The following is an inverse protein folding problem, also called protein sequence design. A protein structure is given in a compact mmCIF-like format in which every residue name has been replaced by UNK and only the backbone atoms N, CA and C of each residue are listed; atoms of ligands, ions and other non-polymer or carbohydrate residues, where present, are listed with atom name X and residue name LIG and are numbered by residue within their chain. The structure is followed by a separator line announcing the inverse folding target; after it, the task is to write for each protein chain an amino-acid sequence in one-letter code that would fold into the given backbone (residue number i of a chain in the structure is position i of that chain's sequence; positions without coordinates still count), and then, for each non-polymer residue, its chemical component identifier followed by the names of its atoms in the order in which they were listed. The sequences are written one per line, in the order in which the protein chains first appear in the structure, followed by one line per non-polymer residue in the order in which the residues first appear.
data_IF_086618520415
#
_entry.id   IF_086618520415
#
_cell.length_a   1.000
_cell.length_b   1.000
_cell.length_c   1.000
_cell.angle_alpha   90.00
_cell.angle_beta   90.00
_cell.angle_gamma   90.00
#
_symmetry.space_group_name_H-M   'P 1'
#
loop_
_entity.id
_entity.type
_entity.pdbx_description
1 polymer ?
#
# COMPACT_ATOMS: atom_id res chain seq x y z
N UNK A 1 -27.86 31.08 -55.16
CA UNK A 1 -27.00 31.35 -53.89
C UNK A 1 -25.89 29.80 -53.98
N UNK A 2 -25.05 30.38 -54.44
CA UNK A 2 -23.68 30.72 -54.44
C UNK A 2 -23.34 31.30 -52.75
N UNK A 3 -22.03 30.26 -52.69
CA UNK A 3 -20.58 30.48 -51.68
C UNK A 3 -20.27 29.11 -50.62
N UNK A 4 -19.58 29.18 -50.31
CA UNK A 4 -18.12 29.01 -50.95
C UNK A 4 -17.40 28.11 -51.58
N UNK A 5 -16.50 27.21 -52.11
CA UNK A 5 -16.08 26.03 -52.28
C UNK A 5 -14.40 27.15 -52.02
N UNK A 6 -13.77 26.93 -50.92
CA UNK A 6 -11.96 27.13 -51.51
C UNK A 6 -11.30 25.86 -50.97
N UNK A 7 -11.12 25.52 -51.61
CA UNK A 7 -9.79 24.41 -51.98
C UNK A 7 -9.15 23.90 -50.90
N UNK A 8 -9.50 22.62 -50.93
CA UNK A 8 -8.57 21.43 -51.50
C UNK A 8 -7.90 21.19 -52.83
N UNK A 9 -6.65 22.01 -53.38
CA UNK A 9 -6.38 21.99 -54.41
C UNK A 9 -5.50 23.45 -54.78
N UNK A 10 -5.11 24.09 -54.30
CA UNK A 10 -3.52 25.10 -54.83
C UNK A 10 -3.22 23.80 -55.85
N UNK A 11 -2.71 23.77 -56.62
CA UNK A 11 -1.92 22.54 -57.23
C UNK A 11 -0.17 22.15 -56.31
N UNK A 12 0.01 21.26 -56.57
CA UNK A 12 1.41 19.88 -56.62
C UNK A 12 1.71 20.28 -55.04
N UNK A 13 1.44 18.59 -54.68
CA UNK A 13 2.17 17.15 -54.26
C UNK A 13 1.72 16.50 -53.70
N UNK A 14 1.63 15.56 -54.61
CA UNK A 14 1.38 13.88 -54.98
C UNK A 14 1.52 13.10 -52.91
N UNK A 15 0.70 12.22 -52.28
CA UNK A 15 0.25 10.96 -51.90
C UNK A 15 0.66 11.11 -50.30
N UNK A 16 0.07 10.30 -49.38
CA UNK A 16 -1.40 9.42 -49.07
C UNK A 16 -1.79 8.98 -47.85
N UNK A 17 -2.62 8.50 -47.65
CA UNK A 17 -2.69 8.16 -46.36
C UNK A 17 -3.51 7.00 -46.51
N UNK A 18 -1.80 5.94 -46.10
CA UNK A 18 -2.02 4.51 -46.64
C UNK A 18 -1.88 3.86 -44.99
N UNK A 19 -2.73 2.87 -44.70
CA UNK A 19 -3.18 2.12 -43.79
C UNK A 19 -2.60 0.94 -44.78
N UNK A 20 -1.57 -0.11 -43.67
CA UNK A 20 -1.14 -1.41 -43.16
C UNK A 20 0.35 -1.35 -43.38
N UNK A 21 0.46 -2.42 -42.01
CA UNK A 21 1.65 -3.10 -42.12
C UNK A 21 2.07 -4.13 -40.97
N UNK A 22 1.24 -5.25 -40.92
CA UNK A 22 1.51 -6.73 -40.20
C UNK A 22 1.75 -7.55 -41.48
N UNK A 23 3.33 -7.20 -41.64
CA UNK A 23 4.17 -8.61 -42.29
C UNK A 23 5.05 -8.17 -42.73
N UNK A 24 6.50 -8.19 -41.94
CA UNK A 24 7.40 -8.53 -42.13
C UNK A 24 8.48 -8.20 -40.86
N UNK A 25 8.93 -9.01 -39.81
CA UNK A 25 10.02 -9.72 -39.15
C UNK A 25 10.29 -10.66 -38.64
N UNK A 26 10.39 -11.76 -40.02
CA UNK A 26 10.51 -13.35 -39.97
C UNK A 26 11.60 -13.31 -40.99
N UNK A 27 12.56 -12.58 -40.39
CA UNK A 27 14.21 -12.95 -41.92
C UNK A 27 15.37 -11.75 -40.78
N UNK A 28 15.63 -12.52 -39.89
CA UNK A 28 17.02 -12.34 -39.20
C UNK A 28 17.93 -13.49 -38.05
N UNK A 29 17.72 -14.37 -38.75
CA UNK A 29 18.54 -15.35 -38.23
C UNK A 29 20.09 -15.45 -38.69
N UNK A 30 20.88 -14.79 -38.37
CA UNK A 30 22.03 -15.31 -39.17
C UNK A 30 23.17 -13.83 -38.17
N UNK A 31 23.65 -14.80 -37.43
CA UNK A 31 25.27 -13.99 -36.64
C UNK A 31 25.20 -13.52 -35.03
N UNK A 32 25.50 -13.91 -34.39
CA UNK A 32 26.50 -14.13 -33.44
C UNK A 32 26.36 -15.07 -32.23
N UNK A 33 26.66 -16.38 -32.60
CA UNK A 33 27.07 -17.34 -31.50
C UNK A 33 28.21 -17.05 -30.43
N UNK A 34 28.01 -16.41 -29.43
CA UNK A 34 29.12 -16.31 -28.06
C UNK A 34 28.36 -17.36 -27.10
N UNK A 35 29.15 -18.73 -26.87
CA UNK A 35 28.93 -19.33 -26.23
C UNK A 35 29.13 -19.43 -24.47
N UNK A 36 28.71 -19.97 -23.62
CA UNK A 36 28.90 -20.61 -21.59
C UNK A 36 28.10 -21.38 -22.06
N UNK A 37 29.77 -22.38 -21.82
CA UNK A 37 29.61 -23.20 -20.62
C UNK A 37 28.69 -23.44 -19.40
N UNK A 38 28.54 -25.29 -19.29
CA UNK A 38 27.81 -25.17 -18.23
C UNK A 38 28.95 -25.48 -16.88
N UNK A 39 28.75 -25.61 -15.92
CA UNK A 39 29.18 -26.24 -14.61
C UNK A 39 30.35 -26.56 -13.94
N UNK A 40 31.03 -26.30 -13.29
CA UNK A 40 31.71 -27.18 -11.94
C UNK A 40 31.73 -26.83 -11.06
N UNK A 41 31.16 -27.91 -9.86
CA UNK A 41 30.46 -27.79 -8.51
C UNK A 41 31.62 -27.73 -7.68
N UNK A 42 31.74 -27.39 -6.89
CA UNK A 42 32.04 -27.65 -5.25
C UNK A 42 31.21 -27.27 -4.07
N UNK A 43 30.54 -28.46 -3.46
CA UNK A 43 30.37 -28.60 -2.10
C UNK A 43 31.17 -27.63 -1.18
N UNK A 44 31.00 -27.52 -0.06
CA UNK A 44 31.09 -28.31 1.32
C UNK A 44 30.60 -28.01 2.09
N UNK A 45 29.79 -28.24 3.26
CA UNK A 45 28.86 -28.15 4.29
C UNK A 45 29.97 -27.74 5.06
N UNK A 46 29.76 -26.46 5.85
CA UNK A 46 29.90 -26.31 7.69
C UNK A 46 29.14 -26.08 8.07
N UNK A 47 29.00 -27.19 9.35
CA UNK A 47 27.64 -27.23 10.32
C UNK A 47 27.82 -26.25 11.21
N UNK A 48 27.51 -26.21 12.08
CA UNK A 48 26.99 -26.04 13.60
C UNK A 48 27.38 -24.72 14.52
N UNK A 49 26.50 -23.16 14.52
CA UNK A 49 26.61 -22.31 15.34
C UNK A 49 24.94 -22.35 16.15
N UNK A 50 24.51 -22.90 16.78
CA UNK A 50 23.23 -23.35 17.29
C UNK A 50 23.55 -23.41 18.43
N UNK A 51 24.02 -22.92 19.40
CA UNK A 51 24.64 -22.98 20.68
C UNK A 51 24.92 -21.84 21.91
N UNK A 52 23.98 -21.37 22.93
CA UNK A 52 24.10 -21.11 23.97
C UNK A 52 24.89 -19.88 24.82
N UNK A 53 23.93 -18.89 25.12
CA UNK A 53 24.13 -18.78 26.84
C UNK A 53 22.91 -18.23 26.63
N UNK A 54 21.54 -18.68 27.16
CA UNK A 54 21.29 -19.64 28.14
C UNK A 54 21.32 -18.12 29.61
N UNK A 55 19.72 -18.21 30.29
CA UNK A 55 19.85 -17.74 31.54
C UNK A 55 18.46 -16.85 32.05
N UNK A 56 17.19 -17.22 32.22
CA UNK A 56 16.60 -16.44 32.91
C UNK A 56 16.51 -15.41 34.36
N UNK A 57 16.09 -14.22 34.20
CA UNK A 57 16.26 -13.16 35.59
C UNK A 57 14.85 -13.14 35.40
N UNK A 58 14.06 -13.36 35.97
CA UNK A 58 12.82 -12.80 36.55
C UNK A 58 13.12 -11.39 37.72
N UNK A 59 12.54 -10.39 37.16
CA UNK A 59 12.16 -9.38 38.42
C UNK A 59 11.49 -10.01 39.03
N UNK A 60 11.88 -10.48 40.47
CA UNK A 60 11.09 -10.43 41.53
C UNK A 60 10.29 -9.89 41.72
N UNK A 61 8.58 -10.06 42.55
CA UNK A 61 7.48 -9.12 43.42
C UNK A 61 7.83 -8.47 44.15
N UNK A 62 7.92 -7.08 44.20
CA UNK A 62 7.80 -6.55 45.22
C UNK A 62 6.49 -5.40 45.51
N UNK A 63 5.95 -4.58 46.18
CA UNK A 63 4.72 -5.77 47.10
C UNK A 63 3.08 -4.97 46.52
N UNK A 64 1.92 -5.21 46.27
CA UNK A 64 0.86 -4.70 47.23
C UNK A 64 0.93 -4.16 48.30
N UNK A 65 0.63 -2.53 48.14
CA UNK A 65 -0.11 -1.57 49.03
C UNK A 65 -1.71 -1.72 48.38
N UNK A 66 -2.72 -1.89 48.91
CA UNK A 66 -4.06 -1.56 48.72
C UNK A 66 -4.05 -0.11 48.97
N UNK A 67 -4.77 0.29 47.79
CA UNK A 67 -6.48 1.58 48.66
C UNK A 67 -7.07 1.23 48.10
N UNK A 68 -8.29 0.49 48.14
CA UNK A 68 -9.45 0.18 47.26
C UNK A 68 -10.14 1.27 48.51
N UNK A 69 -10.32 2.30 47.67
CA UNK A 69 -11.08 3.27 48.50
C UNK A 69 -12.99 2.64 47.92
N UNK A 70 -13.35 1.95 48.13
CA UNK A 70 -15.28 2.27 47.79
C UNK A 70 -15.97 2.87 48.72
N UNK A 71 -15.90 3.75 47.31
CA UNK A 71 -17.12 5.36 47.77
C UNK A 71 -17.68 5.05 46.74
N UNK A 72 -18.90 3.98 46.24
CA UNK A 72 -20.14 5.27 45.86
C UNK A 72 -20.63 5.31 47.03
N UNK A 73 -21.28 6.62 46.34
CA UNK A 73 -22.74 6.59 46.91
C UNK A 73 -23.38 7.59 45.97
N UNK A 74 -24.86 6.81 45.64
CA UNK A 74 -25.64 7.07 44.76
C UNK A 74 -25.78 8.73 44.41
N UNK A 75 -26.10 8.91 43.41
CA UNK A 75 -27.09 9.82 42.96
C UNK A 75 -27.39 11.90 43.47
N UNK A 76 -27.14 12.55 42.97
CA UNK A 76 -28.27 13.33 42.83
C UNK A 76 -28.02 14.11 41.69
N UNK A 77 -29.13 14.33 40.72
CA UNK A 77 -29.96 15.40 39.93
C UNK A 77 -29.18 16.81 39.87
N UNK A 78 -28.26 16.98 38.88
CA UNK A 78 -28.46 18.44 38.06
C UNK A 78 -28.72 18.66 36.57
N UNK A 79 -29.97 18.75 36.44
CA UNK A 79 -30.64 18.96 34.79
C UNK A 79 -30.23 20.27 34.03
N UNK A 80 -29.49 20.54 33.02
CA UNK A 80 -29.66 21.38 31.95
C UNK A 80 -28.01 21.98 31.78
N UNK A 81 -27.27 21.02 30.90
CA UNK A 81 -26.87 22.53 29.31
C UNK A 81 -26.56 21.26 28.43
N UNK A 82 -26.81 21.70 27.61
CA UNK A 82 -25.78 20.61 26.10
C UNK A 82 -24.67 21.60 25.80
N UNK A 83 -23.29 20.81 26.68
CA UNK A 83 -22.69 21.60 26.06
C UNK A 83 -21.88 20.88 24.67
N UNK A 84 -22.83 21.90 23.62
CA UNK A 84 -21.60 20.78 22.31
C UNK A 84 -20.34 21.30 22.59
N UNK A 85 -19.76 20.30 23.37
CA UNK A 85 -17.82 20.19 23.33
C UNK A 85 -17.74 19.75 22.18
N UNK A 86 -16.59 20.11 21.38
CA UNK A 86 -15.90 19.64 20.69
C UNK A 86 -15.27 18.14 21.05
N UNK A 87 -16.30 16.76 21.08
CA UNK A 87 -15.07 16.05 21.34
C UNK A 87 -13.92 15.48 20.68
N UNK A 88 -12.79 16.12 21.75
CA UNK A 88 -11.60 15.87 21.40
C UNK A 88 -11.29 15.04 20.32
N UNK A 89 -10.96 15.14 18.98
CA UNK A 89 -11.00 14.15 17.68
C UNK A 89 -9.63 13.24 18.33
N UNK A 90 -10.63 11.66 18.83
CA UNK A 90 -10.04 10.54 18.89
C UNK A 90 -8.38 10.69 17.84
N UNK A 91 -7.43 10.60 18.96
CA UNK A 91 -6.20 10.33 18.58
C UNK A 91 -5.74 9.37 17.51
N UNK A 92 -6.21 9.38 16.21
CA UNK A 92 -6.32 8.60 15.31
C UNK A 92 -4.99 7.99 14.55
N UNK A 93 -4.52 6.80 15.10
CA UNK A 93 -3.45 6.10 15.18
C UNK A 93 -3.30 5.60 13.87
N UNK A 94 -2.78 5.26 12.79
CA UNK A 94 -2.80 4.61 11.47
C UNK A 94 -2.63 2.87 12.18
N UNK A 95 -2.42 1.76 11.11
CA UNK A 95 -2.46 0.35 11.18
C UNK A 95 -1.40 0.37 11.41
N UNK A 96 -0.61 0.68 11.43
CA UNK A 96 0.97 1.10 11.65
C UNK A 96 1.66 1.49 13.21
N UNK A 97 2.62 1.13 13.60
CA UNK A 97 3.31 2.09 14.74
C UNK A 97 4.46 2.89 14.04
N UNK A 98 3.87 4.35 14.36
CA UNK A 98 4.41 5.49 14.14
C UNK A 98 5.49 5.46 14.90
N UNK A 99 6.33 4.83 15.65
CA UNK A 99 7.66 4.78 16.05
C UNK A 99 8.47 4.28 15.17
N UNK A 100 7.92 3.62 13.96
CA UNK A 100 8.49 2.97 13.18
C UNK A 100 8.61 2.98 11.76
N UNK A 101 7.83 4.45 11.72
CA UNK A 101 7.91 5.19 10.40
C UNK A 101 9.51 5.72 9.81
N UNK A 102 9.58 5.80 8.76
CA UNK A 102 11.13 5.97 8.19
C UNK A 102 10.87 6.39 6.72
N UNK A 103 10.03 6.97 6.40
CA UNK A 103 9.51 7.80 4.71
C UNK A 103 8.51 8.52 5.40
N UNK A 104 8.97 9.67 4.06
CA UNK A 104 7.94 11.19 4.32
C UNK A 104 6.38 10.66 4.52
N UNK A 105 5.92 10.12 3.25
CA UNK A 105 4.60 9.51 3.83
C UNK A 105 3.55 9.06 4.77
N UNK A 106 5.09 8.08 5.40
CA UNK A 106 4.75 7.25 6.85
C UNK A 106 4.68 8.45 8.10
N UNK A 107 5.18 9.20 7.87
CA UNK A 107 4.99 10.27 9.28
C UNK A 107 4.12 11.66 8.55
N UNK A 108 3.34 11.91 8.17
CA UNK A 108 2.66 12.25 7.11
C UNK A 108 1.30 11.36 7.52
N UNK A 109 1.42 10.35 7.65
CA UNK A 109 0.09 9.28 7.62
C UNK A 109 0.11 9.22 9.38
N UNK A 110 1.04 9.42 10.01
CA UNK A 110 1.35 9.89 11.55
C UNK A 110 0.65 10.88 12.40
N UNK A 111 1.02 12.02 11.38
CA UNK A 111 0.58 13.38 11.72
C UNK A 111 -0.56 13.42 11.47
N UNK A 112 -1.31 12.97 10.12
CA UNK A 112 -2.71 13.49 9.81
C UNK A 112 -3.80 12.58 10.24
N UNK A 113 -4.82 12.98 10.80
CA UNK A 113 -5.57 12.12 11.09
C UNK A 113 -6.78 11.57 10.19
N UNK A 114 -6.74 12.16 9.09
CA UNK A 114 -7.50 11.78 8.17
C UNK A 114 -7.16 10.32 7.09
N UNK A 115 -5.55 10.92 7.21
CA UNK A 115 -4.40 10.12 6.43
C UNK A 115 -4.51 8.91 6.88
N UNK A 116 -4.36 8.67 8.61
CA UNK A 116 -4.38 7.71 9.85
C UNK A 116 -5.56 6.96 9.27
N UNK A 117 -6.57 7.59 9.37
CA UNK A 117 -8.60 6.92 9.48
C UNK A 117 -8.17 6.41 7.90
N UNK A 118 -7.59 6.76 6.56
CA UNK A 118 -7.51 6.01 5.51
C UNK A 118 -6.63 4.80 5.31
N UNK A 119 -5.91 4.85 6.11
CA UNK A 119 -4.70 3.87 6.53
C UNK A 119 -5.17 2.48 6.82
N UNK A 120 -6.25 2.93 8.47
CA UNK A 120 -6.95 1.66 8.75
C UNK A 120 -7.99 1.11 8.18
N UNK A 121 -8.95 2.19 7.36
CA UNK A 121 -9.63 1.56 6.24
C UNK A 121 -9.10 0.75 5.31
N UNK A 122 -8.10 1.38 4.48
CA UNK A 122 -7.64 -0.12 3.51
C UNK A 122 -6.78 -1.30 4.32
N UNK A 123 -6.49 -0.86 5.44
CA UNK A 123 -6.01 -2.20 6.06
C UNK A 123 -6.99 -3.12 6.50
N UNK A 124 -7.89 -2.93 6.86
CA UNK A 124 -8.86 -3.71 7.39
C UNK A 124 -9.85 -4.24 6.36
N UNK A 125 -9.59 -3.47 4.63
CA UNK A 125 -10.39 -4.25 3.62
C UNK A 125 -9.39 -5.34 3.01
N UNK A 126 -7.85 -4.81 3.23
CA UNK A 126 -6.96 -5.92 2.63
C UNK A 126 -6.79 -7.36 3.37
N UNK A 127 -7.03 -6.81 5.09
CA UNK A 127 -6.76 -8.16 5.38
C UNK A 127 -8.57 -8.64 5.60
N UNK A 128 -9.34 -8.36 4.75
CA UNK A 128 -11.03 -8.91 4.90
C UNK A 128 -10.77 -9.38 3.44
N UNK A 129 -9.98 -9.16 2.35
CA UNK A 129 -9.89 -9.36 1.10
C UNK A 129 -8.93 -10.84 1.18
N UNK A 130 -7.87 -10.70 1.63
CA UNK A 130 -7.05 -11.91 2.08
C UNK A 130 -7.64 -13.31 2.50
N UNK A 131 -8.91 -13.15 3.67
CA UNK A 131 -9.45 -14.10 4.68
C UNK A 131 -10.79 -14.59 3.43
N UNK A 132 -11.27 -13.94 2.75
CA UNK A 132 -12.04 -14.39 1.80
C UNK A 132 -12.42 -14.48 0.85
N UNK A 133 -11.00 -14.54 -0.43
CA UNK A 133 -10.76 -14.90 -1.54
C UNK A 133 -9.98 -16.43 -1.68
N UNK A 134 -9.98 -16.81 -2.76
CA UNK A 134 -8.88 -17.65 -2.90
C UNK A 134 -7.33 -17.69 -3.46
N UNK A 135 -7.10 -18.94 -3.37
CA UNK A 135 -5.79 -18.95 -3.05
C UNK A 135 -4.57 -17.77 -4.07
N UNK A 136 -5.28 -17.76 -5.58
CA UNK A 136 -4.64 -17.46 -6.61
C UNK A 136 -4.86 -15.94 -6.82
N UNK A 137 -6.20 -15.11 -6.51
CA UNK A 137 -6.37 -13.33 -6.07
C UNK A 137 -5.61 -13.65 -4.68
N UNK A 138 -5.64 -14.36 -3.58
CA UNK A 138 -4.87 -13.85 -2.36
C UNK A 138 -3.31 -13.68 -2.92
N UNK A 139 -3.11 -14.09 -3.48
CA UNK A 139 -1.41 -14.25 -4.36
C UNK A 139 -1.35 -13.23 -5.06
N UNK A 140 -1.99 -12.56 -6.15
CA UNK A 140 -2.48 -11.12 -6.65
C UNK A 140 -2.28 -9.99 -5.01
N UNK A 141 -3.67 -10.33 -4.41
CA UNK A 141 -3.40 -9.18 -3.48
C UNK A 141 -2.16 -9.28 -2.86
N UNK A 142 -1.28 -10.16 -2.11
CA UNK A 142 -0.14 -9.77 -1.77
C UNK A 142 1.14 -9.12 -2.46
N UNK A 143 0.68 -9.70 -3.86
CA UNK A 143 1.98 -8.38 -4.62
C UNK A 143 1.87 -7.71 -5.02
N UNK A 144 0.25 -6.73 -5.31
CA UNK A 144 0.20 -5.41 -5.52
C UNK A 144 0.25 -5.14 -4.00
N UNK A 145 0.36 -5.46 -2.86
CA UNK A 145 0.13 -4.57 -1.47
C UNK A 145 1.53 -3.91 -1.40
N UNK A 146 2.48 -4.95 -1.86
CA UNK A 146 4.29 -4.57 -2.01
C UNK A 146 4.42 -3.28 -2.83
N UNK A 147 3.42 -3.47 -4.62
CA UNK A 147 3.62 -1.99 -4.95
C UNK A 147 2.71 -1.11 -4.70
N UNK A 148 1.77 -0.89 -3.89
CA UNK A 148 1.12 0.16 -3.13
C UNK A 148 2.03 0.32 -2.48
N UNK A 149 2.93 -0.54 -1.09
CA UNK A 149 4.12 0.41 -0.33
C UNK A 149 4.76 1.05 -1.32
N UNK A 150 5.15 0.60 -1.99
CA UNK A 150 6.60 1.03 -3.36
C UNK A 150 6.29 2.41 -3.38
N UNK A 151 4.86 2.77 -4.15
CA UNK A 151 4.17 3.75 -4.53
C UNK A 151 3.60 4.92 -3.61
N UNK A 152 3.26 4.29 -2.34
CA UNK A 152 2.81 5.39 -1.43
C UNK A 152 3.91 5.84 -0.69
N UNK A 153 5.36 5.38 -0.58
CA UNK A 153 6.47 5.84 -0.28
C UNK A 153 6.82 6.68 -1.19
N UNK A 154 6.76 7.00 -2.64
CA UNK A 154 7.20 7.92 -3.56
C UNK A 154 6.54 9.14 -3.31
N UNK A 155 5.22 8.85 -2.95
CA UNK A 155 4.57 10.19 -2.55
C UNK A 155 5.47 11.78 -2.51
N UNK A 156 5.19 12.90 -3.25
CA UNK A 156 5.73 14.29 -3.08
C UNK A 156 5.08 14.57 -2.45
N UNK A 157 3.80 14.48 -1.75
CA UNK A 157 3.11 15.27 -0.51
C UNK A 157 1.83 14.14 0.17
N UNK A 158 1.24 14.84 1.13
CA UNK A 158 0.32 14.17 1.74
C UNK A 158 -1.15 14.08 1.16
N UNK A 159 -1.55 14.60 -0.27
CA UNK A 159 -2.61 14.69 -1.13
C UNK A 159 -1.93 13.28 -2.24
N UNK A 160 -0.93 12.93 -2.83
CA UNK A 160 -0.53 12.05 -3.01
C UNK A 160 -1.26 10.52 -2.20
N UNK A 161 -0.65 11.03 -1.16
CA UNK A 161 -0.52 9.38 -0.42
C UNK A 161 -2.22 9.32 -0.26
N UNK A 162 -3.01 10.23 0.19
CA UNK A 162 -4.59 9.98 0.24
C UNK A 162 -4.97 9.86 -1.14
N UNK A 163 -4.65 10.13 -2.19
CA UNK A 163 -4.82 9.19 -3.82
C UNK A 163 -4.29 7.86 -3.52
N UNK A 164 -2.98 7.45 -3.31
CA UNK A 164 -2.17 5.77 -3.56
C UNK A 164 -3.67 5.21 -2.41
N UNK A 165 -3.90 5.59 -1.25
CA UNK A 165 -5.08 4.42 -0.53
C UNK A 165 -6.51 4.80 -0.97
N UNK A 166 -7.00 5.60 -1.08
CA UNK A 166 -8.38 5.87 -2.47
C UNK A 166 -8.57 4.49 -3.41
N UNK A 167 -7.05 4.50 -4.58
CA UNK A 167 -6.75 3.70 -5.29
C UNK A 167 -6.56 2.05 -5.21
N UNK A 168 -5.42 2.09 -4.06
CA UNK A 168 -5.62 0.71 -3.35
C UNK A 168 -6.95 0.26 -3.01
N UNK A 169 -7.92 1.00 -2.46
CA UNK A 169 -8.93 0.71 -2.29
C UNK A 169 -10.00 -0.15 -3.15
N UNK A 170 -10.04 0.83 -4.28
CA UNK A 170 -10.27 0.18 -5.76
C UNK A 170 -9.71 -1.00 -6.25
N UNK A 171 -8.74 -1.37 -6.16
CA UNK A 171 -7.45 -2.00 -6.50
C UNK A 171 -8.36 -3.76 -5.57
N UNK A 172 -8.43 -3.53 -4.84
CA UNK A 172 -8.45 -4.60 -3.53
C UNK A 172 -10.13 -5.20 -4.19
N UNK A 173 -11.15 -3.99 -4.09
CA UNK A 173 -12.23 -4.71 -4.49
C UNK A 173 -12.38 -5.53 -5.73
N UNK A 174 -11.73 -4.87 -6.68
CA UNK A 174 -11.51 -5.23 -7.83
C UNK A 174 -11.38 -6.91 -8.04
N UNK A 175 -10.25 -7.37 -7.49
CA UNK A 175 -9.49 -8.25 -7.35
C UNK A 175 -10.44 -9.45 -6.09
N UNK A 176 -11.48 -8.96 -5.22
CA UNK A 176 -11.94 -9.15 -4.89
C UNK A 176 -12.79 -9.72 -5.65
N UNK A 177 -13.22 -9.03 -6.84
CA UNK A 177 -14.54 -9.59 -7.72
C UNK A 177 -15.84 -8.68 -7.02
N UNK A 178 -15.68 -7.57 -6.58
CA UNK A 178 -16.87 -6.81 -6.32
C UNK A 178 -17.05 -5.62 -6.79
#
# INVERSE_FOLDING_TARGET
MKQSLVFCALSLALAACGDSDQDKLSDDLASAERGVSPGEEASENFAEDVNQVAAAATPKPAPVANEVDEEEPEEASDPLAPIDRPRPAANVQPSFDCGFATTDAEQWICDDPDLAALDRTMSANYRRALARTDSARASILRRSGQQFLRDRNRCPDPDCVAQAYRWRLREIAEIEGR
#
